data_IF_522976152895
#
_entry.id   IF_522976152895
#
_cell.length_a   1.000
_cell.length_b   1.000
_cell.length_c   1.000
_cell.angle_alpha   90.00
_cell.angle_beta   90.00
_cell.angle_gamma   90.00
#
_symmetry.space_group_name_H-M   'P 1'
#
loop_
_entity.id
_entity.type
_entity.pdbx_description
1 polymer ?
#
# COMPACT_ATOMS: atom_id res chain seq x y z
N UNK A 1 -16.81 4.41 -81.74
CA UNK A 1 -15.44 3.63 -80.88
C UNK A 1 -14.95 4.87 -79.51
N UNK A 2 -14.69 4.77 -78.44
CA UNK A 2 -13.62 3.16 -77.95
C UNK A 2 -14.09 2.95 -76.11
N UNK A 3 -14.36 1.45 -75.78
CA UNK A 3 -14.05 0.93 -74.76
C UNK A 3 -14.94 1.16 -73.43
N UNK A 4 -15.81 0.29 -72.63
CA UNK A 4 -16.16 0.37 -72.01
C UNK A 4 -15.12 -0.90 -70.93
N UNK A 5 -14.32 -0.72 -70.10
CA UNK A 5 -13.40 -1.23 -69.42
C UNK A 5 -14.06 -2.26 -68.86
N UNK A 6 -13.67 -3.69 -68.33
CA UNK A 6 -14.03 -4.48 -67.27
C UNK A 6 -13.63 -4.44 -66.10
N UNK A 7 -15.18 -4.03 -64.97
CA UNK A 7 -14.55 -4.28 -63.98
C UNK A 7 -13.63 -5.45 -63.04
N UNK A 8 -11.83 -5.04 -62.23
CA UNK A 8 -11.23 -5.30 -61.60
C UNK A 8 -11.44 -5.58 -60.12
N UNK A 9 -11.77 -7.20 -59.52
CA UNK A 9 -12.20 -7.07 -57.93
C UNK A 9 -11.08 -7.00 -57.25
N UNK A 10 -10.57 -6.19 -56.29
CA UNK A 10 -10.05 -6.01 -55.75
C UNK A 10 -9.77 -7.04 -54.36
N UNK A 11 -8.58 -7.84 -54.36
CA UNK A 11 -8.50 -8.80 -53.45
C UNK A 11 -8.78 -8.14 -52.01
N UNK A 12 -8.99 -8.59 -50.48
CA UNK A 12 -9.38 -7.97 -49.55
C UNK A 12 -7.95 -8.66 -48.71
N UNK A 13 -7.51 -7.24 -47.98
CA UNK A 13 -6.51 -7.59 -47.39
C UNK A 13 -6.25 -8.49 -46.27
N UNK A 14 -5.43 -9.97 -45.90
CA UNK A 14 -5.63 -10.80 -45.22
C UNK A 14 -5.82 -10.30 -43.90
N UNK A 15 -6.04 -10.61 -42.27
CA UNK A 15 -5.85 -9.92 -41.39
C UNK A 15 -4.79 -10.10 -40.61
N UNK A 16 -4.02 -9.53 -40.84
CA UNK A 16 -2.33 -9.24 -40.21
C UNK A 16 -2.96 -9.62 -38.41
N UNK A 17 -2.53 -10.89 -37.59
CA UNK A 17 -2.00 -11.23 -37.11
C UNK A 17 -1.24 -10.18 -36.32
N UNK A 18 -1.78 -9.69 -34.49
CA UNK A 18 -1.04 -8.64 -33.91
C UNK A 18 -0.06 -9.44 -33.54
N UNK A 19 1.22 -9.01 -33.81
CA UNK A 19 2.69 -9.57 -33.19
C UNK A 19 2.65 -8.60 -32.16
N UNK A 20 2.79 -10.35 -31.16
CA UNK A 20 2.93 -9.88 -29.80
C UNK A 20 4.22 -10.00 -30.01
N UNK A 21 5.62 -9.85 -30.57
CA UNK A 21 6.46 -9.77 -30.26
C UNK A 21 7.81 -8.40 -29.87
N UNK A 22 6.31 -7.76 -29.52
CA UNK A 22 6.89 -6.37 -28.97
C UNK A 22 6.82 -6.10 -27.62
N UNK A 23 5.98 -7.60 -26.93
CA UNK A 23 5.73 -7.72 -25.67
C UNK A 23 6.68 -8.67 -25.03
N UNK A 24 7.87 -8.86 -26.05
CA UNK A 24 9.37 -10.02 -25.06
C UNK A 24 10.18 -9.27 -24.67
N UNK A 25 10.09 -8.17 -24.76
CA UNK A 25 11.31 -6.66 -24.21
C UNK A 25 10.29 -5.99 -23.03
N UNK A 26 9.14 -6.30 -22.56
CA UNK A 26 8.67 -5.38 -21.41
C UNK A 26 9.60 -6.46 -20.23
N UNK A 27 10.54 -5.99 -19.38
CA UNK A 27 11.46 -6.13 -18.58
C UNK A 27 10.14 -5.83 -17.25
N UNK A 28 9.80 -7.13 -16.37
CA UNK A 28 9.21 -6.80 -15.40
C UNK A 28 9.75 -5.95 -14.37
N UNK A 29 9.80 -4.65 -14.26
CA UNK A 29 10.68 -3.22 -13.62
C UNK A 29 10.09 -3.44 -12.09
N UNK A 30 10.33 -4.66 -11.49
CA UNK A 30 9.96 -4.75 -9.85
C UNK A 30 11.12 -6.06 -9.33
N UNK A 31 12.10 -6.24 -9.79
CA UNK A 31 12.90 -6.84 -8.91
C UNK A 31 14.30 -6.17 -9.07
N UNK A 32 14.46 -5.12 -7.28
CA UNK A 32 16.11 -4.43 -7.39
C UNK A 32 17.04 -5.43 -6.81
N UNK A 33 17.77 -5.70 -8.57
CA UNK A 33 19.11 -6.23 -8.50
C UNK A 33 20.30 -5.54 -8.11
N UNK A 34 20.85 -5.42 -6.69
CA UNK A 34 21.71 -4.41 -6.38
C UNK A 34 22.85 -4.96 -7.65
N UNK A 35 23.70 -3.12 -7.98
CA UNK A 35 24.78 -2.92 -9.03
C UNK A 35 26.08 -4.11 -8.41
N UNK A 36 26.69 -5.05 -8.80
CA UNK A 36 27.58 -5.33 -9.34
C UNK A 36 29.08 -4.53 -9.23
N UNK A 37 29.82 -4.83 -8.38
CA UNK A 37 31.18 -3.98 -8.00
C UNK A 37 32.20 -5.05 -7.98
N UNK A 38 33.22 -5.24 -9.19
CA UNK A 38 33.87 -6.45 -8.91
C UNK A 38 34.99 -6.01 -8.17
N UNK A 39 35.32 -6.73 -7.27
CA UNK A 39 37.17 -7.07 -7.19
C UNK A 39 37.22 -8.15 -5.63
N UNK A 40 37.97 -9.01 -6.39
CA UNK A 40 37.86 -10.27 -6.33
C UNK A 40 39.18 -10.27 -4.37
N UNK A 41 38.32 -10.44 -3.26
CA UNK A 41 39.11 -10.57 -2.23
C UNK A 41 38.37 -11.84 -1.43
N UNK A 42 38.82 -13.26 -0.94
CA UNK A 42 38.25 -14.26 -0.33
C UNK A 42 38.31 -13.24 1.15
N UNK A 43 37.01 -12.55 1.88
CA UNK A 43 36.88 -12.91 2.95
C UNK A 43 36.33 -13.77 3.60
N UNK A 44 37.00 -15.10 4.69
CA UNK A 44 36.18 -15.68 5.11
C UNK A 44 35.03 -15.12 6.42
N UNK A 45 34.12 -14.99 5.53
CA UNK A 45 32.62 -14.28 6.78
C UNK A 45 32.46 -15.51 7.85
N UNK A 46 32.85 -14.48 9.16
CA UNK A 46 32.45 -14.96 10.28
C UNK A 46 31.06 -15.43 10.42
N UNK A 47 30.68 -16.96 10.95
CA UNK A 47 29.39 -17.14 11.08
C UNK A 47 28.65 -16.63 12.14
N UNK A 48 27.54 -15.96 11.55
CA UNK A 48 26.84 -14.82 12.83
C UNK A 48 25.46 -15.91 13.40
N UNK A 49 25.01 -15.37 14.25
CA UNK A 49 23.94 -15.88 15.32
C UNK A 49 22.41 -16.18 14.36
N UNK A 50 21.69 -16.74 14.27
CA UNK A 50 20.35 -16.56 13.84
C UNK A 50 19.51 -15.84 14.40
N UNK A 51 19.66 -15.34 15.89
CA UNK A 51 18.58 -15.45 16.91
C UNK A 51 19.05 -13.44 17.21
N UNK A 52 20.31 -13.27 17.22
CA UNK A 52 20.82 -12.52 18.02
C UNK A 52 21.68 -11.43 17.03
N UNK A 53 21.99 -11.92 16.02
CA UNK A 53 22.93 -11.78 14.88
C UNK A 53 24.34 -10.97 15.25
N UNK A 54 24.78 -11.75 16.08
CA UNK A 54 26.11 -11.69 16.62
C UNK A 54 27.02 -12.54 16.15
N UNK A 55 28.19 -11.88 15.68
CA UNK A 55 29.48 -12.75 15.53
C UNK A 55 29.98 -13.56 16.27
N UNK A 56 30.10 -15.28 16.00
CA UNK A 56 30.16 -16.44 16.57
C UNK A 56 31.18 -16.66 16.09
N UNK A 57 32.81 -17.50 17.03
CA UNK A 57 33.78 -17.93 16.50
C UNK A 57 33.44 -19.62 16.00
N UNK A 58 32.40 -20.22 16.62
CA UNK A 58 32.10 -21.31 17.28
C UNK A 58 30.80 -21.43 17.07
N UNK A 59 30.07 -21.40 15.65
CA UNK A 59 28.68 -21.49 15.97
C UNK A 59 28.33 -23.12 16.11
N UNK A 60 26.92 -23.18 17.03
CA UNK A 60 25.86 -24.50 17.32
C UNK A 60 24.88 -24.56 15.96
N UNK A 61 25.04 -25.86 15.63
CA UNK A 61 23.91 -25.78 14.66
C UNK A 61 22.61 -26.74 14.49
N UNK A 62 21.78 -26.26 13.99
CA UNK A 62 20.27 -26.96 14.63
C UNK A 62 20.84 -28.18 14.34
N UNK A 63 20.36 -29.52 15.21
CA UNK A 63 20.82 -30.50 15.17
C UNK A 63 19.69 -31.97 14.07
N UNK A 64 18.35 -30.71 13.83
CA UNK A 64 17.19 -31.52 12.85
C UNK A 64 18.00 -31.19 11.48
N UNK A 65 17.73 -29.84 10.95
CA UNK A 65 17.77 -29.57 9.85
C UNK A 65 19.70 -29.27 9.34
N UNK A 66 20.31 -28.50 10.17
CA UNK A 66 21.83 -28.67 10.11
C UNK A 66 21.81 -27.25 9.47
N UNK A 67 21.23 -26.08 9.00
CA UNK A 67 21.01 -25.21 8.26
C UNK A 67 21.05 -23.87 8.70
N UNK A 68 20.50 -23.87 10.48
CA UNK A 68 20.90 -22.76 10.90
C UNK A 68 21.97 -22.69 12.19
N UNK A 69 22.69 -21.70 12.79
CA UNK A 69 23.43 -21.64 13.43
C UNK A 69 23.67 -20.56 14.36
N UNK A 70 23.89 -20.60 15.66
CA UNK A 70 23.54 -20.20 16.79
C UNK A 70 24.92 -20.04 17.85
N UNK A 71 24.63 -18.59 18.55
CA UNK A 71 25.87 -18.36 19.87
C UNK A 71 25.91 -19.05 20.73
N UNK A 72 24.45 -19.55 20.73
CA UNK A 72 24.32 -20.39 22.55
C UNK A 72 22.88 -21.24 22.12
N UNK A 73 23.08 -22.65 22.44
CA UNK A 73 21.83 -23.11 23.09
C UNK A 73 20.48 -22.47 23.63
N UNK A 74 20.96 -21.49 24.26
CA UNK A 74 19.74 -20.11 25.05
C UNK A 74 19.29 -19.88 23.66
N UNK A 75 20.21 -18.83 22.98
CA UNK A 75 19.48 -18.41 21.48
C UNK A 75 18.48 -19.62 20.46
N UNK A 76 19.34 -21.08 20.92
CA UNK A 76 18.66 -21.81 19.94
C UNK A 76 17.09 -22.01 20.50
N UNK A 77 17.19 -22.23 21.92
CA UNK A 77 15.66 -22.44 22.65
C UNK A 77 14.64 -21.08 22.09
N UNK A 78 15.38 -19.51 22.07
CA UNK A 78 14.15 -18.48 22.14
C UNK A 78 14.10 -18.88 20.81
N UNK A 79 14.86 -19.11 19.76
CA UNK A 79 14.44 -18.72 18.17
C UNK A 79 13.78 -20.09 18.13
N UNK A 80 13.44 -20.85 17.95
CA UNK A 80 12.52 -22.18 18.63
C UNK A 80 10.96 -22.03 18.38
N UNK A 81 10.64 -20.71 18.71
CA UNK A 81 9.10 -20.64 18.53
C UNK A 81 8.75 -20.29 16.81
N UNK A 82 10.11 -19.59 16.15
CA UNK A 82 10.12 -19.64 15.02
C UNK A 82 10.60 -20.47 14.07
N UNK A 83 12.07 -20.77 14.43
CA UNK A 83 12.62 -21.46 13.33
C UNK A 83 11.58 -23.45 13.09
N UNK A 84 10.80 -23.53 14.18
CA UNK A 84 10.36 -24.92 14.00
C UNK A 84 9.71 -25.08 13.04
N UNK A 85 8.70 -24.01 12.73
CA UNK A 85 8.24 -23.63 11.03
C UNK A 85 9.26 -24.50 9.75
N UNK A 86 10.45 -23.83 10.21
CA UNK A 86 11.44 -24.29 8.78
C UNK A 86 12.04 -25.26 9.02
N UNK A 87 12.34 -25.62 10.03
CA UNK A 87 13.25 -27.17 10.66
C UNK A 87 12.89 -28.01 9.80
N UNK A 88 13.73 -28.73 8.38
CA UNK A 88 13.66 -29.38 7.78
C UNK A 88 14.98 -30.47 7.78
N UNK A 89 14.08 -31.94 7.58
CA UNK A 89 15.46 -32.45 7.41
C UNK A 89 16.20 -32.67 6.35
N UNK A 90 17.68 -32.17 5.96
CA UNK A 90 17.98 -32.97 4.49
C UNK A 90 18.02 -34.12 4.56
N UNK A 91 17.80 -34.18 2.63
CA UNK A 91 18.06 -35.01 2.04
C UNK A 91 19.14 -35.51 1.77
N UNK A 92 19.91 -36.92 1.73
CA UNK A 92 20.92 -37.28 1.32
C UNK A 92 21.58 -36.82 -0.27
N UNK A 93 22.29 -36.21 -0.43
CA UNK A 93 22.41 -35.93 -2.30
C UNK A 93 23.02 -37.10 -2.84
N UNK A 94 21.86 -36.99 -3.69
CA UNK A 94 22.24 -37.77 -5.40
C UNK A 94 23.24 -37.41 -6.36
N UNK A 95 24.11 -37.93 -6.17
CA UNK A 95 25.51 -38.03 -7.00
C UNK A 95 25.15 -37.64 -8.70
N UNK A 96 25.53 -36.72 -9.45
CA UNK A 96 25.14 -36.18 -10.99
C UNK A 96 25.85 -36.86 -11.47
N UNK A 97 25.42 -37.63 -13.03
CA UNK A 97 26.16 -37.81 -13.88
C UNK A 97 25.42 -37.25 -15.05
N UNK A 98 26.20 -36.59 -15.78
CA UNK A 98 26.13 -35.58 -16.86
C UNK A 98 25.77 -36.17 -18.42
N UNK A 99 24.99 -36.00 -18.92
CA UNK A 99 24.73 -35.59 -20.73
C UNK A 99 24.24 -36.60 -21.40
N UNK A 100 23.79 -37.13 -22.32
CA UNK A 100 23.60 -36.84 -23.46
C UNK A 100 22.03 -36.83 -24.47
N UNK A 101 22.06 -36.45 -25.06
CA UNK A 101 20.70 -36.13 -26.24
C UNK A 101 20.46 -37.50 -26.75
N UNK A 102 19.31 -37.76 -27.63
CA UNK A 102 19.19 -39.28 -27.97
C UNK A 102 19.30 -39.69 -28.98
N UNK A 103 19.32 -41.24 -29.46
CA UNK A 103 19.60 -42.25 -30.66
C UNK A 103 18.92 -43.55 -30.30
N UNK A 104 18.31 -44.17 -31.35
CA UNK A 104 16.69 -44.49 -32.23
C UNK A 104 16.79 -45.60 -31.26
N UNK A 105 15.74 -45.97 -31.78
CA UNK A 105 15.01 -47.28 -31.02
C UNK A 105 15.42 -48.51 -31.75
N UNK A 106 15.24 -49.88 -30.68
CA UNK A 106 15.68 -50.99 -30.83
C UNK A 106 14.47 -51.40 -31.07
N UNK A 107 14.27 -52.46 -31.84
CA UNK A 107 13.43 -53.54 -32.25
C UNK A 107 13.79 -54.83 -31.51
N UNK A 108 12.35 -54.80 -30.27
CA UNK A 108 12.15 -56.26 -30.19
C UNK A 108 11.08 -56.24 -29.44
N UNK A 109 9.35 -56.45 -30.05
CA UNK A 109 8.39 -57.07 -29.21
C UNK A 109 7.71 -57.17 -30.30
N UNK A 110 7.75 -57.86 -31.47
CA UNK A 110 6.55 -57.61 -32.19
C UNK A 110 6.01 -59.57 -31.69
N UNK A 111 5.24 -59.60 -30.70
CA UNK A 111 3.84 -60.38 -31.19
C UNK A 111 2.96 -60.34 -30.19
N UNK A 112 1.76 -60.44 -30.85
CA UNK A 112 0.57 -61.16 -30.85
C UNK A 112 -0.30 -60.00 -29.75
N UNK A 113 -0.86 -58.99 -30.61
CA UNK A 113 -2.77 -59.11 -30.70
C UNK A 113 -3.32 -58.53 -31.74
N UNK A 114 -3.62 -59.59 -32.31
CA UNK A 114 -4.47 -58.92 -33.96
C UNK A 114 -5.34 -57.85 -33.98
N UNK A 115 -5.57 -56.72 -34.28
CA UNK A 115 -6.52 -56.48 -34.51
C UNK A 115 -8.07 -56.95 -35.20
N UNK A 116 -8.76 -56.24 -34.57
CA UNK A 116 -10.09 -56.91 -35.32
C UNK A 116 -11.30 -56.20 -35.02
N UNK A 117 -12.08 -55.79 -36.29
CA UNK A 117 -12.86 -54.50 -36.53
C UNK A 117 -13.84 -54.49 -35.46
N UNK A 118 -14.15 -53.82 -34.45
CA UNK A 118 -15.24 -54.19 -33.42
C UNK A 118 -16.29 -52.38 -33.97
N UNK A 119 -16.91 -52.02 -34.41
CA UNK A 119 -18.44 -51.48 -34.56
C UNK A 119 -18.48 -50.82 -33.37
N UNK A 120 -17.73 -49.29 -33.57
CA UNK A 120 -18.98 -48.34 -32.52
C UNK A 120 -20.58 -48.65 -32.40
N UNK A 121 -20.85 -48.66 -31.25
CA UNK A 121 -22.28 -49.01 -30.90
C UNK A 121 -21.97 -47.50 -29.69
N UNK A 122 -22.83 -46.31 -30.32
CA UNK A 122 -23.44 -45.13 -29.29
C UNK A 122 -24.24 -46.00 -28.73
N UNK A 123 -24.31 -46.40 -27.69
CA UNK A 123 -24.72 -46.49 -26.68
C UNK A 123 -24.29 -45.44 -25.69
N UNK A 124 -24.81 -44.25 -25.53
CA UNK A 124 -25.31 -43.35 -23.94
C UNK A 124 -25.29 -44.18 -22.95
N UNK A 125 -23.83 -44.58 -22.30
CA UNK A 125 -23.99 -44.25 -20.67
C UNK A 125 -22.43 -44.71 -20.71
N UNK A 126 -22.36 -43.64 -19.84
CA UNK A 126 -20.54 -43.90 -18.86
C UNK A 126 -19.02 -43.87 -19.34
N UNK A 127 -19.18 -43.02 -18.99
CA UNK A 127 -17.83 -41.47 -18.87
C UNK A 127 -17.91 -41.20 -17.41
N UNK A 128 -17.93 -41.66 -15.88
CA UNK A 128 -18.57 -41.99 -14.44
C UNK A 128 -17.12 -41.54 -14.00
N UNK A 129 -15.86 -40.87 -14.56
CA UNK A 129 -15.19 -39.91 -14.27
C UNK A 129 -14.82 -38.56 -13.04
N UNK A 130 -16.19 -37.69 -13.26
CA UNK A 130 -16.62 -36.86 -12.81
C UNK A 130 -17.98 -36.57 -12.21
N UNK A 131 -18.02 -37.31 -10.90
CA UNK A 131 -18.71 -37.14 -10.14
C UNK A 131 -19.28 -35.91 -9.83
N UNK A 132 -19.41 -34.82 -10.11
CA UNK A 132 -20.60 -33.89 -9.52
C UNK A 132 -21.47 -33.83 -9.03
N UNK A 133 -21.58 -34.01 -7.85
CA UNK A 133 -23.04 -33.73 -7.07
C UNK A 133 -24.38 -32.95 -7.74
N UNK A 134 -25.01 -34.16 -7.64
CA UNK A 134 -25.63 -34.15 -8.81
C UNK A 134 -27.33 -33.26 -8.40
N UNK A 135 -26.72 -31.58 -8.44
CA UNK A 135 -27.74 -30.53 -8.02
C UNK A 135 -28.52 -30.44 -9.27
N UNK A 136 -29.66 -31.40 -9.45
CA UNK A 136 -30.91 -31.11 -11.07
C UNK A 136 -31.64 -29.86 -9.85
N UNK A 137 -31.73 -28.85 -9.78
CA UNK A 137 -32.76 -28.24 -10.05
C UNK A 137 -34.05 -29.17 -10.40
N UNK A 138 -35.29 -28.64 -9.67
CA UNK A 138 -37.06 -29.54 -9.61
C UNK A 138 -37.27 -28.44 -10.32
N UNK A 139 -36.93 -27.60 -11.31
CA UNK A 139 -37.45 -26.57 -12.15
C UNK A 139 -36.40 -26.86 -13.14
N UNK A 140 -36.94 -27.09 -14.33
CA UNK A 140 -36.68 -27.00 -15.98
C UNK A 140 -35.76 -25.88 -16.28
N UNK A 141 -34.76 -25.78 -17.11
CA UNK A 141 -33.97 -24.91 -17.15
C UNK A 141 -35.23 -23.43 -17.69
N UNK A 142 -34.73 -22.09 -16.82
CA UNK A 142 -35.54 -21.36 -17.03
C UNK A 142 -34.55 -20.40 -18.19
N UNK A 143 -35.06 -20.13 -18.96
CA UNK A 143 -34.39 -19.29 -19.68
C UNK A 143 -34.94 -17.61 -19.16
N UNK A 144 -33.83 -16.88 -19.38
CA UNK A 144 -34.22 -15.65 -18.20
C UNK A 144 -33.22 -14.83 -19.87
N UNK A 145 -34.81 -14.60 -20.46
CA UNK A 145 -34.80 -12.90 -21.24
C UNK A 145 -34.53 -12.24 -20.53
N UNK A 146 -33.59 -11.55 -21.35
CA UNK A 146 -33.22 -10.05 -20.63
C UNK A 146 -34.47 -9.25 -20.91
N UNK A 147 -34.45 -8.86 -19.44
CA UNK A 147 -35.77 -7.79 -19.14
C UNK A 147 -35.28 -6.72 -19.99
N UNK A 148 -36.34 -6.08 -21.17
CA UNK A 148 -35.46 -4.47 -21.35
C UNK A 148 -35.92 -3.24 -20.27
N UNK A 149 -34.99 -2.63 -20.18
CA UNK A 149 -34.81 -1.55 -19.43
C UNK A 149 -35.89 -0.10 -19.75
N UNK A 150 -36.84 -0.29 -19.54
CA UNK A 150 -37.88 0.65 -19.61
C UNK A 150 -37.49 2.31 -19.25
N UNK A 151 -37.64 3.35 -19.93
CA UNK A 151 -37.31 4.84 -19.56
C UNK A 151 -37.82 4.88 -18.10
N UNK A 152 -38.97 4.39 -17.23
CA UNK A 152 -39.01 4.62 -15.66
C UNK A 152 -38.03 3.41 -14.85
N UNK A 153 -37.58 2.74 -15.57
CA UNK A 153 -36.72 2.04 -14.41
C UNK A 153 -35.39 2.68 -14.63
N UNK A 154 -34.67 3.25 -15.80
CA UNK A 154 -33.74 3.56 -16.13
C UNK A 154 -33.94 5.08 -14.92
N UNK A 155 -34.93 6.13 -15.53
CA UNK A 155 -34.73 6.84 -14.14
C UNK A 155 -35.01 6.71 -12.79
N UNK A 156 -35.36 5.85 -12.56
CA UNK A 156 -35.44 4.61 -11.26
C UNK A 156 -34.04 4.28 -10.59
N UNK A 157 -33.06 3.95 -11.76
CA UNK A 157 -31.65 3.53 -11.41
C UNK A 157 -31.08 4.99 -11.21
N UNK A 158 -31.37 5.83 -11.85
CA UNK A 158 -30.11 7.48 -11.80
C UNK A 158 -30.93 8.11 -10.64
N UNK A 159 -32.09 8.24 -9.90
CA UNK A 159 -32.46 8.19 -8.94
C UNK A 159 -32.04 7.48 -7.25
N UNK A 160 -31.61 6.35 -7.53
CA UNK A 160 -31.06 5.73 -6.90
C UNK A 160 -29.41 5.61 -6.61
N UNK A 161 -28.92 6.22 -8.06
CA UNK A 161 -27.72 6.61 -8.25
C UNK A 161 -27.33 7.92 -7.19
N UNK A 162 -28.51 9.05 -6.92
CA UNK A 162 -28.65 9.89 -6.44
C UNK A 162 -28.93 9.76 -4.97
N UNK A 163 -28.62 8.98 -4.37
CA UNK A 163 -28.52 8.68 -2.82
C UNK A 163 -27.44 9.35 -2.04
N UNK A 164 -27.07 9.60 -1.09
CA UNK A 164 -25.89 9.47 -0.43
C UNK A 164 -25.59 8.34 0.11
N UNK A 165 -25.28 6.98 -0.23
CA UNK A 165 -24.89 5.91 0.06
C UNK A 165 -23.32 5.95 0.05
N UNK A 166 -22.82 5.68 1.10
CA UNK A 166 -21.18 5.65 1.40
C UNK A 166 -20.53 4.93 0.67
N UNK A 167 -21.39 3.75 -0.20
CA UNK A 167 -20.74 3.10 -0.87
C UNK A 167 -21.30 2.72 -2.54
N UNK A 168 -20.23 2.23 -3.06
CA UNK A 168 -20.21 2.27 -4.47
C UNK A 168 -21.57 1.15 -5.34
N UNK A 169 -22.41 1.41 -6.02
CA UNK A 169 -23.81 0.70 -6.10
C UNK A 169 -23.30 -0.77 -6.63
N UNK A 170 -21.91 -1.11 -6.49
CA UNK A 170 -22.33 -2.21 -6.97
C UNK A 170 -21.83 -3.14 -5.81
N UNK A 171 -21.32 -2.76 -4.35
CA UNK A 171 -21.19 -3.26 -3.34
C UNK A 171 -22.55 -3.59 -2.32
N UNK A 172 -23.28 -4.21 -2.86
CA UNK A 172 -24.77 -4.67 -2.41
C UNK A 172 -24.22 -5.99 -1.47
N UNK A 173 -23.14 -6.68 -1.36
CA UNK A 173 -23.20 -7.22 -0.34
C UNK A 173 -22.14 -6.90 0.84
N UNK A 174 -22.02 -5.93 1.27
CA UNK A 174 -21.29 -5.35 2.38
C UNK A 174 -20.26 -5.28 2.71
N UNK A 175 -19.59 -5.81 1.05
CA UNK A 175 -17.64 -6.01 1.07
C UNK A 175 -17.13 -4.83 1.46
N UNK A 176 -15.80 -4.67 1.84
CA UNK A 176 -14.67 -3.76 2.29
C UNK A 176 -14.41 -2.74 1.22
N UNK A 177 -14.96 -1.45 0.87
CA UNK A 177 -14.68 -0.37 -0.23
C UNK A 177 -13.81 0.60 0.68
N UNK A 178 -12.43 0.03 0.13
CA UNK A 178 -11.62 1.50 0.35
C UNK A 178 -11.49 2.28 -0.60
N UNK A 179 -11.14 3.89 0.06
CA UNK A 179 -11.36 4.79 -0.85
C UNK A 179 -10.12 5.88 -0.21
N UNK A 180 -9.14 5.98 -0.61
CA UNK A 180 -8.34 6.18 -0.92
C UNK A 180 -8.45 8.04 -1.18
N UNK A 181 -8.01 8.61 -0.09
CA UNK A 181 -8.38 10.10 -0.42
C UNK A 181 -7.21 10.82 0.35
N UNK A 182 -6.23 10.78 0.38
CA UNK A 182 -4.71 10.90 0.78
C UNK A 182 -4.70 12.22 0.34
N UNK A 183 -4.47 12.78 -1.07
CA UNK A 183 -4.25 14.24 -1.76
C UNK A 183 -4.91 15.05 -1.52
N UNK A 184 -6.30 14.69 -1.18
CA UNK A 184 -7.37 15.49 -1.02
C UNK A 184 -7.31 16.06 0.56
N UNK A 185 -7.04 15.01 1.78
CA UNK A 185 -6.57 15.16 2.87
C UNK A 185 -5.34 15.97 2.68
N UNK A 186 -4.69 16.08 1.99
CA UNK A 186 -3.19 17.16 2.06
C UNK A 186 -3.51 18.40 1.86
N UNK A 187 -4.17 18.37 0.97
CA UNK A 187 -4.77 19.60 0.18
C UNK A 187 -5.29 20.22 1.10
N UNK A 188 -6.40 19.39 1.40
CA UNK A 188 -7.51 20.54 2.33
C UNK A 188 -7.04 20.96 3.61
N UNK A 189 -6.30 19.89 3.89
CA UNK A 189 -5.32 20.68 5.86
C UNK A 189 -4.04 21.21 5.42
N UNK A 190 -3.51 21.89 4.38
CA UNK A 190 -2.66 22.80 4.39
C UNK A 190 -3.28 23.72 3.88
N UNK A 191 -4.67 23.69 3.30
CA UNK A 191 -5.65 24.88 2.88
C UNK A 191 -5.82 26.04 4.13
N UNK A 192 -6.66 24.89 5.04
CA UNK A 192 -6.75 24.92 6.60
C UNK A 192 -5.89 25.78 7.58
N UNK A 193 -5.09 25.23 7.46
CA UNK A 193 -3.75 25.49 8.08
C UNK A 193 -2.82 26.43 7.43
N UNK A 194 -3.28 26.99 5.90
CA UNK A 194 -2.54 28.14 5.67
C UNK A 194 -3.34 29.50 5.50
N UNK A 195 -4.75 29.27 6.40
CA UNK A 195 -5.46 30.47 6.41
C UNK A 195 -5.31 31.33 7.80
N UNK A 196 -5.94 32.88 7.59
CA UNK A 196 -5.26 33.66 8.56
C UNK A 196 -5.51 32.36 10.13
N UNK A 197 -4.22 33.05 10.78
CA UNK A 197 -4.38 32.41 12.10
C UNK A 197 -4.30 33.45 13.03
N UNK A 198 -4.44 33.39 14.27
CA UNK A 198 -4.04 34.12 15.53
C UNK A 198 -2.65 34.52 15.39
N UNK A 199 -2.18 35.66 15.41
CA UNK A 199 -1.00 36.37 16.34
C UNK A 199 -0.82 36.28 17.72
N UNK A 200 -0.32 35.70 18.20
CA UNK A 200 0.30 35.70 20.10
C UNK A 200 1.12 36.41 20.05
N UNK A 201 1.03 38.01 20.79
CA UNK A 201 1.70 38.88 21.25
C UNK A 201 2.68 38.20 22.61
N UNK A 202 4.01 37.71 22.40
CA UNK A 202 4.75 37.51 23.50
C UNK A 202 6.07 38.54 23.56
N UNK A 203 6.99 38.41 24.67
CA UNK A 203 8.12 39.06 24.58
C UNK A 203 8.49 40.45 23.96
N UNK A 204 7.49 41.42 23.78
CA UNK A 204 7.70 42.44 23.22
C UNK A 204 7.71 42.18 21.84
N UNK A 205 7.15 41.23 20.80
CA UNK A 205 6.95 40.83 19.64
C UNK A 205 5.82 40.08 19.40
N UNK A 206 5.65 40.28 18.01
CA UNK A 206 4.11 38.89 17.57
C UNK A 206 4.62 37.85 16.91
N UNK A 207 4.04 36.83 16.96
CA UNK A 207 4.31 35.44 16.92
C UNK A 207 2.96 35.03 16.16
N UNK A 208 3.35 34.85 14.67
CA UNK A 208 2.46 34.74 13.76
C UNK A 208 2.94 33.31 12.88
N UNK A 209 1.81 32.52 12.48
CA UNK A 209 2.26 31.40 11.34
C UNK A 209 2.29 31.77 9.97
N UNK A 210 3.48 31.49 9.40
CA UNK A 210 3.90 32.13 7.93
C UNK A 210 3.15 30.80 6.21
N UNK A 211 3.11 29.66 7.29
CA UNK A 211 2.36 28.64 6.10
C UNK A 211 2.65 27.19 6.88
N UNK A 212 2.29 26.39 5.57
CA UNK A 212 2.51 24.99 6.11
C UNK A 212 4.08 24.79 5.13
N UNK A 213 4.83 23.68 5.42
CA UNK A 213 6.02 23.51 4.28
C UNK A 213 5.55 22.23 3.78
N UNK A 214 5.61 21.42 4.79
CA UNK A 214 5.01 20.16 3.98
C UNK A 214 3.70 19.13 4.49
N UNK A 215 2.99 18.61 3.93
CA UNK A 215 1.96 17.53 4.84
C UNK A 215 2.00 16.39 4.46
N UNK A 216 2.38 15.22 5.02
CA UNK A 216 2.74 13.76 4.33
C UNK A 216 1.89 12.83 5.62
N UNK A 217 1.89 11.67 4.92
CA UNK A 217 0.85 10.99 5.76
C UNK A 217 -0.18 10.35 4.83
N UNK A 218 -1.13 9.59 4.88
CA UNK A 218 -2.00 8.49 4.43
C UNK A 218 -3.13 9.07 5.27
N UNK A 219 -4.56 9.10 3.86
CA UNK A 219 -5.79 9.31 4.56
C UNK A 219 -6.22 8.43 3.42
N UNK A 220 -7.66 7.46 4.63
CA UNK A 220 -8.67 6.57 3.63
C UNK A 220 -9.71 6.62 4.07
N UNK A 221 -11.06 6.71 3.65
CA UNK A 221 -12.30 6.59 3.73
C UNK A 221 -13.08 5.11 3.71
N UNK A 222 -12.22 3.91 4.51
CA UNK A 222 -12.86 2.46 4.19
C UNK A 222 -14.65 2.16 4.29
N UNK A 223 -15.09 1.61 3.57
CA UNK A 223 -16.96 1.65 3.84
C UNK A 223 -17.02 -0.12 4.19
N UNK A 224 -17.56 0.01 5.82
CA UNK A 224 -17.60 -1.72 6.16
C UNK A 224 -18.86 -1.72 6.49
N UNK A 225 -19.50 -2.50 5.80
CA UNK A 225 -20.58 -3.09 6.16
C UNK A 225 -22.14 -1.94 6.02
N UNK A 226 -22.00 -0.78 4.87
CA UNK A 226 -22.32 0.46 4.20
C UNK A 226 -22.20 1.49 5.99
N UNK A 227 -21.24 1.46 6.39
CA UNK A 227 -20.78 2.53 7.70
C UNK A 227 -19.56 3.03 7.23
N UNK A 228 -19.08 4.09 6.77
CA UNK A 228 -17.87 4.69 6.89
C UNK A 228 -17.45 5.07 7.62
N UNK A 229 -16.04 4.57 7.64
CA UNK A 229 -15.27 5.08 8.22
C UNK A 229 -14.13 5.92 7.89
N UNK A 230 -13.50 7.06 8.55
CA UNK A 230 -12.54 7.83 8.24
C UNK A 230 -11.14 7.27 8.96
N UNK A 231 -10.36 7.00 8.32
CA UNK A 231 -8.76 6.92 8.67
C UNK A 231 -7.61 7.87 8.45
N UNK A 232 -6.98 8.45 9.02
CA UNK A 232 -5.99 9.59 8.83
C UNK A 232 -4.71 9.30 9.64
N UNK A 233 -3.17 9.33 9.13
CA UNK A 233 -2.16 9.57 9.90
C UNK A 233 -1.18 10.51 9.19
N UNK A 234 -1.83 11.46 9.45
CA UNK A 234 -0.76 12.92 8.99
C UNK A 234 0.33 13.43 9.97
N UNK A 235 1.22 13.62 9.01
CA UNK A 235 2.91 14.55 9.79
C UNK A 235 3.03 16.02 8.65
N UNK A 236 3.10 16.95 9.69
CA UNK A 236 3.48 18.01 8.58
C UNK A 236 4.18 19.12 9.64
N UNK A 237 4.74 20.14 8.55
CA UNK A 237 5.81 20.98 9.62
C UNK A 237 4.86 22.23 9.20
N UNK A 238 4.61 23.17 10.31
CA UNK A 238 3.76 25.05 10.16
C UNK A 238 5.14 25.68 10.47
N UNK A 239 5.63 26.53 9.47
CA UNK A 239 6.71 27.36 9.31
C UNK A 239 5.85 28.35 10.34
N UNK A 240 6.50 29.06 11.20
CA UNK A 240 6.39 30.33 12.00
C UNK A 240 7.37 31.50 11.68
N UNK A 241 6.97 32.56 12.12
CA UNK A 241 7.86 33.76 12.35
C UNK A 241 7.40 34.59 13.37
N UNK A 242 8.64 34.98 13.96
CA UNK A 242 8.28 35.95 15.66
C UNK A 242 8.93 36.80 15.05
N UNK A 243 8.12 38.20 15.40
CA UNK A 243 8.52 39.83 14.98
C UNK A 243 9.09 40.52 16.11
N UNK A 244 10.09 41.24 16.09
CA UNK A 244 10.34 41.92 17.48
C UNK A 244 11.25 43.10 17.43
N UNK A 245 11.06 44.01 18.33
CA UNK A 245 11.38 45.07 18.49
C UNK A 245 12.86 45.49 18.88
N UNK A 246 13.81 45.64 18.87
CA UNK A 246 15.12 45.83 19.33
C UNK A 246 15.43 47.30 19.26
N UNK A 247 16.20 47.89 19.63
CA UNK A 247 16.91 49.27 19.80
C UNK A 247 17.54 49.52 18.10
N UNK A 248 17.71 48.40 17.74
CA UNK A 248 18.46 48.78 16.34
C UNK A 248 17.66 48.59 15.15
N UNK A 249 16.13 48.19 15.12
CA UNK A 249 15.14 48.05 14.50
C UNK A 249 14.22 46.99 14.70
N UNK A 250 13.57 46.74 13.51
CA UNK A 250 12.75 45.09 14.02
C UNK A 250 13.62 44.26 13.24
N UNK A 251 13.22 43.28 13.93
CA UNK A 251 14.20 42.00 14.12
C UNK A 251 13.07 40.75 13.64
N UNK A 252 13.59 39.90 13.11
CA UNK A 252 12.53 38.33 12.55
C UNK A 252 13.31 37.56 13.13
N UNK A 253 12.81 36.40 13.48
CA UNK A 253 13.18 34.76 13.71
C UNK A 253 12.51 34.07 13.41
N UNK A 254 12.41 32.94 12.11
CA UNK A 254 11.70 31.75 12.10
C UNK A 254 11.56 30.40 12.52
N UNK A 255 11.00 29.68 11.93
CA UNK A 255 11.17 28.62 12.99
C UNK A 255 9.87 27.37 12.23
N UNK A 256 10.26 26.09 12.78
CA UNK A 256 8.96 25.42 12.69
C UNK A 256 8.93 24.48 13.10
N UNK A 257 7.70 24.12 13.63
CA UNK A 257 6.68 23.17 14.17
C UNK A 257 6.54 21.87 13.22
N UNK A 258 6.98 21.24 13.49
CA UNK A 258 6.83 19.54 13.35
C UNK A 258 5.47 18.80 14.22
N UNK A 259 4.71 18.69 13.71
CA UNK A 259 3.45 17.74 14.37
C UNK A 259 3.54 16.13 13.75
N UNK A 260 3.58 15.39 14.29
CA UNK A 260 3.77 14.04 14.15
C UNK A 260 2.29 13.43 14.71
N UNK A 261 2.38 12.05 14.42
CA UNK A 261 1.36 11.63 14.93
C UNK A 261 -0.10 12.05 14.68
N UNK A 262 -0.75 13.00 13.70
CA UNK A 262 -2.22 13.50 13.75
C UNK A 262 -2.95 12.44 13.50
N UNK A 263 -3.47 12.12 13.73
CA UNK A 263 -4.46 10.80 13.53
C UNK A 263 -6.01 11.27 14.26
N UNK A 264 -7.03 10.34 13.42
CA UNK A 264 -7.79 10.24 14.20
C UNK A 264 -8.29 10.47 15.41
N UNK A 265 -7.84 9.97 16.87
CA UNK A 265 -7.74 9.80 17.91
C UNK A 265 -7.53 11.47 18.74
N UNK A 266 -6.35 11.90 18.26
CA UNK A 266 -5.78 13.17 18.34
C UNK A 266 -6.44 13.91 19.39
N UNK A 267 -7.90 14.01 19.20
CA UNK A 267 -8.84 14.69 20.08
C UNK A 267 -9.69 14.05 20.78
N UNK A 268 -10.04 12.87 20.25
CA UNK A 268 -11.11 11.71 21.43
C UNK A 268 -10.91 11.72 22.90
N UNK A 269 -11.63 11.94 23.67
CA UNK A 269 -11.91 12.21 25.42
C UNK A 269 -11.67 10.87 25.34
N UNK A 270 -10.80 10.75 26.26
CA UNK A 270 -10.66 9.43 26.95
C UNK A 270 -9.09 8.39 26.21
N UNK A 271 -8.87 8.58 25.24
CA UNK A 271 -7.54 8.22 24.57
C UNK A 271 -6.97 9.49 24.15
N UNK A 272 -6.08 9.76 25.11
CA UNK A 272 -5.08 11.31 24.94
C UNK A 272 -3.83 10.64 24.19
N UNK A 273 -3.90 10.34 22.77
CA UNK A 273 -3.14 10.24 22.11
C UNK A 273 -2.77 11.97 21.11
N UNK A 274 -1.83 12.20 22.55
CA UNK A 274 -0.94 13.69 22.19
C UNK A 274 -0.08 13.56 20.69
N UNK A 275 -0.50 14.09 19.97
CA UNK A 275 0.74 14.52 18.62
C UNK A 275 2.09 14.70 19.09
N UNK A 276 2.70 14.01 18.27
CA UNK A 276 4.18 14.66 19.13
C UNK A 276 4.70 15.88 18.16
N UNK A 277 4.87 16.48 19.24
CA UNK A 277 5.36 18.20 18.99
C UNK A 277 6.82 18.72 19.02
N UNK A 278 7.21 19.03 17.60
CA UNK A 278 8.79 19.60 17.91
C UNK A 278 8.94 21.11 17.12
N UNK A 279 9.59 21.61 18.02
CA UNK A 279 10.00 22.92 17.81
C UNK A 279 11.53 22.76 16.99
N UNK A 280 11.64 23.70 15.99
CA UNK A 280 13.26 23.91 15.72
C UNK A 280 13.14 25.72 15.38
N UNK A 281 13.99 26.25 15.15
CA UNK A 281 14.58 26.85 14.81
C UNK A 281 15.63 27.37 14.13
N UNK A 282 15.32 27.74 12.71
CA UNK A 282 16.71 28.11 11.51
C UNK A 282 17.61 28.86 11.90
N UNK A 283 16.61 30.30 12.84
CA UNK A 283 17.85 31.15 13.19
C UNK A 283 18.16 31.10 14.79
N UNK A 284 18.40 30.10 14.83
CA UNK A 284 19.20 29.95 16.64
C UNK A 284 20.12 30.75 17.11
N UNK A 285 20.87 31.53 16.40
CA UNK A 285 21.74 32.55 16.74
C UNK A 285 20.96 34.27 16.43
N UNK A 286 19.77 34.69 16.53
CA UNK A 286 19.30 35.64 16.57
C UNK A 286 18.42 35.86 18.00
N UNK A 287 17.96 34.82 18.51
CA UNK A 287 17.55 34.61 19.31
C UNK A 287 17.95 34.51 20.87
N UNK A 288 18.01 35.42 21.86
CA UNK A 288 18.84 35.73 22.92
C UNK A 288 17.72 34.65 23.89
N UNK A 289 18.54 33.67 24.42
CA UNK A 289 18.12 32.37 25.27
C UNK A 289 16.47 32.92 25.96
N UNK A 290 16.31 33.72 27.10
CA UNK A 290 15.33 34.00 27.69
C UNK A 290 14.50 34.15 26.46
N UNK A 291 14.44 34.84 25.38
CA UNK A 291 13.07 35.40 24.31
C UNK A 291 12.93 33.79 23.89
N UNK A 292 13.98 32.74 23.16
CA UNK A 292 13.58 31.57 22.74
C UNK A 292 12.80 30.90 23.95
N UNK A 293 13.09 30.62 25.00
CA UNK A 293 12.15 30.24 25.95
C UNK A 293 10.61 31.16 26.27
N UNK A 294 10.67 31.71 25.89
CA UNK A 294 9.04 32.56 25.91
C UNK A 294 8.83 32.27 24.35
N UNK A 295 9.17 32.29 23.40
CA UNK A 295 8.68 31.51 22.43
C UNK A 295 8.40 30.02 22.34
N UNK A 296 9.24 30.00 22.94
CA UNK A 296 8.85 28.29 23.11
C UNK A 296 7.24 27.84 23.97
N UNK A 297 7.87 28.81 25.00
CA UNK A 297 6.28 28.87 26.29
C UNK A 297 5.10 29.39 25.42
N UNK A 298 5.48 30.33 24.33
CA UNK A 298 4.29 31.02 23.62
C UNK A 298 3.72 29.53 22.51
N UNK A 299 4.55 29.02 21.85
CA UNK A 299 4.10 28.06 20.48
C UNK A 299 3.19 26.82 21.31
N UNK A 300 3.28 26.53 22.89
CA UNK A 300 2.81 26.03 23.83
C UNK A 300 2.74 24.25 23.64
N UNK A 301 4.08 23.85 22.98
CA UNK A 301 4.35 22.42 23.02
C UNK A 301 4.54 21.28 24.06
N UNK A 302 4.02 22.71 25.33
CA UNK A 302 4.55 20.87 26.43
C UNK A 302 3.52 20.53 26.97
N UNK A 303 2.09 20.95 26.95
CA UNK A 303 0.81 20.13 27.30
C UNK A 303 0.13 19.97 25.78
N UNK A 304 -0.89 18.60 25.92
CA UNK A 304 -2.25 18.83 24.95
C UNK A 304 -3.38 18.02 25.89
N UNK A 305 -3.72 18.79 25.02
CA UNK A 305 -4.41 19.83 24.46
C UNK A 305 -3.87 21.38 25.02
N UNK A 306 -3.02 21.87 23.83
CA UNK A 306 -2.52 23.40 24.15
C UNK A 306 -3.56 24.15 25.05
N UNK A 307 -2.82 25.18 25.59
CA UNK A 307 -3.48 26.10 26.20
C UNK A 307 -4.08 27.37 25.70
N UNK A 308 -5.45 27.83 26.12
CA UNK A 308 -5.64 28.98 25.25
C UNK A 308 -5.44 30.31 25.66
N UNK A 309 -4.52 30.92 24.28
CA UNK A 309 -3.92 32.42 24.29
C UNK A 309 -2.56 31.79 23.27
N UNK A 310 -2.02 30.11 23.02
CA UNK A 310 -1.01 29.34 22.62
C UNK A 310 -1.06 29.61 20.89
N UNK A 311 -0.14 29.64 20.25
CA UNK A 311 -0.13 29.48 18.68
C UNK A 311 -0.55 28.04 18.80
N UNK A 312 -0.34 26.99 19.27
CA UNK A 312 -0.42 25.63 19.03
C UNK A 312 -2.01 25.44 19.79
N UNK A 313 -2.55 26.32 20.34
CA UNK A 313 -4.49 26.34 20.11
C UNK A 313 -4.82 27.03 18.92
N UNK A 314 -4.80 27.70 18.30
CA UNK A 314 -4.98 27.92 17.45
C UNK A 314 -5.13 27.13 16.18
N UNK A 315 -3.48 26.84 16.24
CA UNK A 315 -3.43 25.02 15.25
C UNK A 315 -4.49 24.07 15.65
N UNK A 316 -4.67 23.74 16.76
CA UNK A 316 -5.17 22.77 17.26
C UNK A 316 -6.48 22.71 17.28
N UNK A 317 -7.12 24.01 17.16
CA UNK A 317 -8.47 24.48 16.84
C UNK A 317 -9.10 24.03 15.25
N UNK A 318 -7.61 24.42 14.61
CA UNK A 318 -7.91 23.97 12.85
C UNK A 318 -7.75 22.79 12.69
N UNK A 319 -6.99 22.41 13.03
CA UNK A 319 -6.86 20.72 12.90
C UNK A 319 -8.36 20.17 13.56
N UNK A 320 -8.79 20.55 14.66
CA UNK A 320 -9.89 19.69 15.15
C UNK A 320 -11.21 20.15 13.99
N UNK A 321 -11.05 21.54 13.67
CA UNK A 321 -12.28 21.80 12.84
C UNK A 321 -12.05 20.92 11.42
N UNK A 322 -11.10 21.32 11.06
CA UNK A 322 -10.64 19.77 9.86
C UNK A 322 -10.72 18.23 9.66
N UNK A 323 -10.95 17.69 11.17
CA UNK A 323 -11.02 16.29 11.36
C UNK A 323 -12.31 16.33 11.47
N UNK A 324 -13.46 17.25 11.79
CA UNK A 324 -14.89 17.21 12.04
C UNK A 324 -15.21 16.80 10.25
N UNK A 325 -14.68 18.43 9.77
CA UNK A 325 -15.08 18.18 8.29
C UNK A 325 -15.07 17.30 7.60
N UNK A 326 -13.86 16.26 7.76
CA UNK A 326 -13.07 15.11 7.20
C UNK A 326 -14.48 13.87 7.29
N UNK A 327 -14.66 14.35 8.43
CA UNK A 327 -15.55 13.08 9.28
C UNK A 327 -17.20 13.05 8.32
N UNK A 328 -17.49 14.62 8.40
CA UNK A 328 -18.81 15.22 7.90
C UNK A 328 -18.81 14.82 6.22
N UNK A 329 -17.75 14.98 5.27
CA UNK A 329 -17.10 15.16 3.83
C UNK A 329 -17.86 13.33 3.79
N UNK A 330 -18.95 12.78 3.99
CA UNK A 330 -19.35 11.46 2.86
C UNK A 330 -20.33 11.49 2.15
#
# INVERSE_FOLDING_TARGET
PVAAAPEVKAPLPKKAGIDYSKFDNIEDSDDEKPKETATTEAKIEKPHCHNCHKEVSKPLRCGVCKKVEYCSPQCQKDDWRFHKRTCKKPEPPKEKAEERKPSPPSEDRESRRQKEEEKVVETEENLTWYRHREWKPEGGKKEFKPTQITTPVAQAAVEASNKPAAGSAWNKAGTWEDKDVTERAQQTLKEKLGGSMPSVDVGGGSLSCDGVDSVEGDASKPVIRGKQRHMFDLSFKVKFVFKWMESGGQRQAKGNVEVSDFTNDTFTEGVLSAPGLRVSFSDSSMLETARRKAVEAALGTGAWPPEAGTLMHGVAAKMQQWAKEYEEDS
#
